data_IF_540685045057
#
_entry.id   IF_540685045057
#
_cell.length_a   1.000
_cell.length_b   1.000
_cell.length_c   1.000
_cell.angle_alpha   90.00
_cell.angle_beta   90.00
_cell.angle_gamma   90.00
#
_symmetry.space_group_name_H-M   'P 1'
#
loop_
_entity.id
_entity.type
_entity.pdbx_description
1 polymer ?
#
# COMPACT_ATOMS: atom_id res chain seq x y z
N UNK A 1 15.38 25.26 -5.59
CA UNK A 1 14.38 24.83 -4.41
C UNK A 1 14.50 25.71 -3.33
N UNK A 2 13.37 26.27 -2.67
CA UNK A 2 13.63 27.19 -1.58
C UNK A 2 14.73 26.54 -0.20
N UNK A 3 15.23 26.71 -0.18
CA UNK A 3 16.40 26.20 1.00
C UNK A 3 15.57 26.42 2.65
N UNK A 4 14.49 27.66 2.20
CA UNK A 4 13.48 28.08 3.45
C UNK A 4 12.18 26.87 3.75
N UNK A 5 11.84 26.18 2.84
CA UNK A 5 10.76 24.91 2.50
C UNK A 5 11.15 23.78 2.54
N UNK A 6 12.87 23.32 2.63
CA UNK A 6 13.83 22.29 2.44
C UNK A 6 13.92 22.05 4.32
N UNK A 7 13.76 23.30 4.86
CA UNK A 7 14.11 23.27 6.15
C UNK A 7 12.60 23.36 6.97
N UNK A 8 11.76 23.88 6.52
CA UNK A 8 10.58 23.43 7.35
C UNK A 8 9.68 22.69 7.15
N UNK A 9 9.99 21.56 5.90
CA UNK A 9 9.15 20.38 5.68
C UNK A 9 10.50 19.33 7.01
N UNK A 10 11.43 19.71 6.89
CA UNK A 10 12.42 18.68 7.78
C UNK A 10 11.98 19.04 9.28
N UNK A 11 11.33 20.57 9.64
CA UNK A 11 11.02 20.62 11.17
C UNK A 11 9.26 19.43 11.43
N UNK A 12 8.78 19.96 10.34
CA UNK A 12 7.46 19.08 10.23
C UNK A 12 7.40 17.53 10.29
N UNK A 13 8.40 17.22 9.78
CA UNK A 13 9.22 15.23 10.11
C UNK A 13 9.06 15.24 11.66
N UNK A 14 10.02 15.97 11.89
CA UNK A 14 11.01 15.45 13.07
C UNK A 14 9.69 15.78 14.26
N UNK A 15 8.53 16.82 14.01
CA UNK A 15 7.43 16.68 15.10
C UNK A 15 7.09 15.73 14.76
N UNK A 16 6.33 15.10 13.67
CA UNK A 16 5.49 14.15 13.20
C UNK A 16 6.02 13.06 13.93
N UNK A 17 7.55 13.04 13.26
CA UNK A 17 7.91 11.19 14.15
C UNK A 17 7.77 11.50 15.59
N UNK A 18 7.90 12.68 16.30
CA UNK A 18 7.77 12.78 17.51
C UNK A 18 6.25 12.49 18.34
N UNK A 19 5.47 13.02 17.49
CA UNK A 19 4.13 12.60 17.22
C UNK A 19 3.46 10.80 17.62
N UNK A 20 4.70 10.61 16.64
CA UNK A 20 4.04 9.31 16.31
C UNK A 20 4.89 8.29 17.66
N UNK A 21 6.18 8.72 17.84
CA UNK A 21 6.83 7.41 19.30
C UNK A 21 5.28 7.70 20.06
N UNK A 22 4.58 9.48 20.41
CA UNK A 22 3.67 8.92 21.47
C UNK A 22 2.45 8.40 20.78
N UNK A 23 2.02 7.73 20.09
CA UNK A 23 1.10 7.05 19.05
C UNK A 23 0.11 8.06 18.91
N UNK A 24 0.29 9.55 18.69
CA UNK A 24 -0.68 10.40 18.83
C UNK A 24 -0.84 10.27 17.17
N UNK A 25 -1.01 9.71 16.40
CA UNK A 25 -1.18 9.51 14.78
C UNK A 25 -2.30 10.26 14.75
N UNK A 26 -3.25 10.95 15.03
CA UNK A 26 -4.19 11.18 14.39
C UNK A 26 -3.38 13.08 14.49
N UNK A 27 -2.77 13.59 15.21
CA UNK A 27 -2.17 14.73 15.49
C UNK A 27 -0.79 14.73 14.55
N UNK A 28 -0.12 13.74 14.21
CA UNK A 28 0.50 13.34 13.27
C UNK A 28 0.45 13.63 11.45
N UNK A 29 -0.61 12.70 11.43
CA UNK A 29 -0.94 12.61 9.83
C UNK A 29 -1.00 14.22 9.28
N UNK A 30 -1.66 15.29 10.19
CA UNK A 30 -1.77 16.25 8.78
C UNK A 30 -0.51 17.32 9.10
N UNK A 31 0.28 16.94 9.97
CA UNK A 31 1.67 17.88 9.84
C UNK A 31 3.00 17.05 8.75
N UNK A 32 2.21 15.82 8.59
CA UNK A 32 3.18 14.63 8.04
C UNK A 32 2.55 15.14 6.50
N UNK A 33 1.57 14.93 6.13
CA UNK A 33 0.90 15.35 4.94
C UNK A 33 1.02 17.10 4.58
N UNK A 34 1.13 17.91 5.11
CA UNK A 34 2.05 19.20 5.06
C UNK A 34 3.06 19.25 4.54
N UNK A 35 4.24 18.56 5.12
CA UNK A 35 5.64 18.12 5.04
C UNK A 35 5.77 17.48 3.60
N UNK A 36 4.97 15.93 2.68
CA UNK A 36 4.54 15.52 1.83
C UNK A 36 4.17 16.91 1.14
N UNK A 37 3.16 17.85 0.73
CA UNK A 37 2.68 18.82 0.10
C UNK A 37 4.18 19.64 -0.25
N UNK A 38 4.75 19.83 0.19
CA UNK A 38 6.40 20.68 0.15
C UNK A 38 7.05 19.85 -0.98
N UNK A 39 7.33 18.46 -0.63
CA UNK A 39 7.99 17.73 -1.20
C UNK A 39 7.36 17.26 -2.72
N UNK A 40 6.50 17.91 -2.93
CA UNK A 40 5.27 17.14 -4.00
C UNK A 40 6.23 17.18 -5.11
N UNK A 41 7.20 17.85 -5.47
CA UNK A 41 7.94 17.73 -6.67
C UNK A 41 9.39 17.02 -6.52
N UNK A 42 9.67 16.43 -5.64
CA UNK A 42 11.01 15.71 -5.29
C UNK A 42 10.36 14.07 -4.77
N UNK A 43 10.16 13.26 -5.54
CA UNK A 43 9.90 11.64 -5.49
C UNK A 43 10.38 10.94 -4.25
N UNK A 44 11.86 11.21 -4.15
CA UNK A 44 12.55 10.64 -3.14
C UNK A 44 11.85 10.89 -1.59
N UNK A 45 12.28 12.39 -1.74
CA UNK A 45 11.79 12.70 -0.40
C UNK A 45 10.30 12.77 -0.02
N UNK A 46 9.20 12.94 -0.90
CA UNK A 46 7.80 12.82 -1.24
C UNK A 46 7.53 10.99 -0.49
N UNK A 47 8.52 10.03 -0.80
CA UNK A 47 7.90 8.66 -0.39
C UNK A 47 8.51 8.81 0.90
N UNK A 48 9.76 8.78 1.27
CA UNK A 48 9.66 8.88 2.78
C UNK A 48 8.93 9.62 3.75
N UNK A 49 7.79 10.70 3.33
CA UNK A 49 7.05 11.11 4.50
C UNK A 49 5.37 10.27 4.06
N UNK A 50 5.24 10.84 2.84
CA UNK A 50 3.99 9.41 2.68
C UNK A 50 3.91 8.12 3.08
N UNK A 51 5.33 7.49 3.10
CA UNK A 51 5.13 6.22 3.87
C UNK A 51 4.92 6.27 5.39
N UNK A 52 5.43 7.69 6.10
CA UNK A 52 5.00 7.55 7.71
C UNK A 52 3.44 8.12 7.98
N UNK A 53 3.00 8.71 6.61
CA UNK A 53 1.19 9.02 6.61
C UNK A 53 0.78 7.85 6.63
N UNK A 54 0.85 7.17 5.60
CA UNK A 54 0.52 5.38 5.54
C UNK A 54 0.27 4.60 6.70
N UNK A 55 1.63 5.11 7.76
CA UNK A 55 1.89 4.30 8.64
C UNK A 55 0.75 5.25 9.50
N UNK A 56 0.31 6.22 9.94
CA UNK A 56 -0.51 6.47 10.99
C UNK A 56 -1.93 6.19 10.39
N UNK A 57 -2.05 6.11 9.36
CA UNK A 57 -3.58 5.77 8.70
C UNK A 57 -3.51 4.52 9.11
N UNK A 58 -3.26 3.29 9.08
CA UNK A 58 -2.57 2.18 9.56
C UNK A 58 -3.09 1.38 10.88
N UNK A 59 -2.29 2.43 11.43
CA UNK A 59 -2.31 2.36 13.14
C UNK A 59 -3.57 3.05 13.27
N UNK A 60 -4.10 4.14 12.81
CA UNK A 60 -5.48 4.64 13.20
C UNK A 60 -6.66 3.60 12.42
N UNK A 61 -6.65 2.49 11.67
CA UNK A 61 -7.37 1.63 10.90
C UNK A 61 -8.50 2.25 10.43
N UNK A 62 -7.60 3.29 9.21
CA UNK A 62 -7.81 4.06 8.10
C UNK A 62 -7.22 3.25 7.42
N UNK A 63 -7.84 2.03 6.65
CA UNK A 63 -7.38 1.50 5.28
C UNK A 63 -7.58 1.97 4.10
N UNK A 64 -8.98 2.88 3.90
CA UNK A 64 -9.41 3.95 3.28
C UNK A 64 -7.82 5.09 2.60
N UNK A 65 -7.96 5.69 3.66
CA UNK A 65 -6.46 6.75 3.44
C UNK A 65 -5.43 5.71 3.56
N UNK A 66 -5.35 5.05 3.99
CA UNK A 66 -3.78 4.17 3.99
C UNK A 66 -3.59 3.82 2.28
N UNK A 67 -4.69 3.22 1.33
CA UNK A 67 -4.90 2.84 0.09
C UNK A 67 -4.58 3.69 -0.29
N UNK A 68 -5.30 5.39 -0.53
CA UNK A 68 -5.10 6.24 -0.89
C UNK A 68 -3.49 6.73 -1.47
N UNK A 69 -2.94 6.90 0.12
CA UNK A 69 -2.01 7.49 0.69
C UNK A 69 -0.87 6.50 -0.69
N UNK A 70 -1.32 4.99 -1.01
CA UNK A 70 0.35 4.25 -1.45
C UNK A 70 0.11 4.35 -3.01
N UNK A 71 -1.53 4.81 -3.30
CA UNK A 71 -1.82 4.99 -4.62
C UNK A 71 -0.91 6.20 -4.82
N UNK A 72 -0.99 7.27 -4.18
CA UNK A 72 -0.38 8.57 -4.39
C UNK A 72 0.82 8.34 -4.48
N UNK A 73 1.80 7.74 -3.51
CA UNK A 73 3.19 7.03 -3.97
C UNK A 73 3.50 5.96 -5.25
N UNK A 74 2.75 5.45 -5.66
CA UNK A 74 2.69 4.52 -7.08
C UNK A 74 2.62 5.42 -7.75
N UNK A 75 2.30 6.31 -8.28
CA UNK A 75 1.19 7.47 -9.41
C UNK A 75 2.77 8.42 -9.72
N UNK A 76 3.59 8.82 -8.31
CA UNK A 76 4.61 9.86 -8.10
C UNK A 76 5.85 9.20 -8.57
N UNK A 77 5.68 7.91 -8.41
CA UNK A 77 7.00 6.63 -8.90
C UNK A 77 6.76 6.63 -9.84
N UNK A 78 6.03 6.20 -10.78
CA UNK A 78 5.55 5.78 -12.12
C UNK A 78 5.93 7.23 -13.08
N UNK A 79 5.15 8.58 -12.68
CA UNK A 79 5.82 9.49 -13.42
C UNK A 79 7.07 9.98 -12.78
N UNK A 80 7.78 9.88 -11.88
CA UNK A 80 9.26 9.81 -11.78
C UNK A 80 10.26 9.12 -12.78
N UNK A 81 10.14 8.04 -13.11
CA UNK A 81 10.14 6.75 -14.22
C UNK A 81 10.06 7.55 -15.57
N UNK A 82 9.01 8.22 -15.42
CA UNK A 82 8.88 8.84 -16.88
C UNK A 82 9.16 10.33 -17.11
N UNK A 83 9.86 10.95 -16.33
CA UNK A 83 9.76 12.56 -16.44
C UNK A 83 11.39 12.78 -15.74
N UNK A 84 11.56 12.50 -15.36
CA UNK A 84 12.89 12.56 -13.76
C UNK A 84 13.92 10.98 -13.97
N UNK A 85 14.56 11.21 -15.05
CA UNK A 85 16.12 10.15 -14.96
C UNK A 85 16.35 9.24 -13.62
N UNK A 86 15.14 8.92 -12.63
CA UNK A 86 15.69 8.59 -11.76
C UNK A 86 15.60 7.19 -12.02
N UNK A 87 17.07 6.09 -11.05
CA UNK A 87 17.63 4.82 -11.00
C UNK A 87 16.57 4.48 -10.91
N UNK A 88 15.44 3.50 -11.39
CA UNK A 88 15.03 2.67 -11.12
C UNK A 88 14.89 1.73 -9.89
N UNK A 89 16.08 1.36 -9.56
CA UNK A 89 16.44 0.81 -8.29
C UNK A 89 15.92 1.50 -6.74
N UNK A 90 16.14 3.10 -6.95
CA UNK A 90 15.93 3.92 -6.06
C UNK A 90 14.25 3.79 -5.34
N UNK A 91 13.51 3.23 -5.83
CA UNK A 91 11.91 3.67 -5.89
C UNK A 91 11.32 1.76 -6.18
N UNK A 92 12.53 0.66 -5.64
CA UNK A 92 12.18 -0.52 -6.32
C UNK A 92 11.56 -1.01 -4.96
N UNK A 93 11.94 -0.86 -3.58
CA UNK A 93 11.65 -1.40 -2.32
C UNK A 93 10.10 -0.54 -2.14
N UNK A 94 9.68 0.72 -2.23
CA UNK A 94 8.53 1.33 -2.14
C UNK A 94 7.45 0.75 -3.13
N UNK A 95 8.18 0.76 -4.20
CA UNK A 95 6.93 -0.08 -5.52
C UNK A 95 6.70 -1.23 -4.76
N UNK A 96 7.77 -2.40 -4.52
CA UNK A 96 7.11 -3.65 -4.03
C UNK A 96 6.12 -3.61 -2.31
N UNK A 97 6.87 -2.72 -1.80
CA UNK A 97 6.08 -2.48 -0.91
C UNK A 97 4.29 -2.13 -0.89
N UNK A 98 4.33 -0.72 -1.40
CA UNK A 98 3.32 -0.23 -1.70
C UNK A 98 2.11 -1.07 -2.74
N UNK A 99 2.64 -1.80 -3.31
CA UNK A 99 1.73 -3.12 -3.92
C UNK A 99 1.11 -4.49 -2.98
N UNK A 100 2.08 -4.61 -2.21
CA UNK A 100 1.93 -5.06 -1.06
C UNK A 100 0.78 -4.89 0.01
N UNK A 101 0.64 -3.93 0.12
CA UNK A 101 -0.14 -2.87 1.27
C UNK A 101 -1.66 -2.25 0.19
N UNK A 102 -1.29 -2.37 -0.97
CA UNK A 102 -2.71 -1.61 -1.87
C UNK A 102 -3.32 -3.35 -1.77
N UNK A 103 -2.45 -4.44 -1.90
CA UNK A 103 -3.67 -5.31 -2.12
C UNK A 103 -4.12 -6.08 -1.03
N UNK A 104 -3.61 -5.70 0.01
CA UNK A 104 -3.99 -5.87 1.28
C UNK A 104 -5.22 -5.23 1.81
N UNK A 105 -4.90 -3.62 1.76
CA UNK A 105 -6.07 -2.99 1.94
C UNK A 105 -7.07 -3.12 1.23
N UNK A 106 -7.10 -3.42 -0.29
CA UNK A 106 -8.32 -3.60 -1.05
C UNK A 106 -8.95 -4.40 -0.33
N UNK A 107 -8.36 -6.03 0.00
CA UNK A 107 -8.96 -7.13 0.91
C UNK A 107 -9.82 -6.87 1.80
N UNK A 108 -9.16 -6.05 2.73
CA UNK A 108 -9.47 -5.60 4.16
C UNK A 108 -10.50 -4.51 3.85
N UNK A 109 -10.69 -3.61 2.74
CA UNK A 109 -11.89 -2.49 2.43
C UNK A 109 -13.09 -3.24 1.83
N UNK A 110 -12.71 -4.58 0.71
CA UNK A 110 -13.80 -4.78 -0.15
C UNK A 110 -14.68 -5.69 0.85
N UNK A 111 -15.87 -5.59 0.93
CA UNK A 111 -16.38 -6.76 1.70
C UNK A 111 -16.48 -8.47 1.38
N UNK A 112 -15.97 -9.07 2.38
CA UNK A 112 -16.43 -10.86 1.37
C UNK A 112 -16.89 -11.29 0.27
N UNK A 113 -16.35 -11.97 0.04
CA UNK A 113 -17.14 -11.93 -1.73
C UNK A 113 -18.45 -12.91 -1.75
N UNK A 114 -19.18 -13.45 -0.31
CA UNK A 114 -19.66 -14.26 0.63
C UNK A 114 -21.30 -13.03 0.29
N UNK A 115 -21.03 -11.86 0.22
CA UNK A 115 -21.69 -10.73 0.99
C UNK A 115 -22.37 -9.66 -0.02
N UNK A 116 -21.42 -9.46 -1.31
CA UNK A 116 -22.06 -8.86 -2.31
C UNK A 116 -21.78 -9.38 -3.94
N UNK A 117 -23.09 -9.47 -4.31
CA UNK A 117 -22.75 -9.40 -6.41
C UNK A 117 -21.81 -8.11 -6.80
N UNK A 118 -21.70 -8.18 -7.87
CA UNK A 118 -20.86 -7.65 -9.32
C UNK A 118 -20.61 -6.19 -8.61
N UNK A 119 -20.23 -5.69 -7.45
CA UNK A 119 -19.61 -4.13 -7.84
C UNK A 119 -18.06 -4.45 -8.86
N UNK A 120 -18.26 -4.00 -9.93
CA UNK A 120 -16.28 -3.79 -10.07
C UNK A 120 -15.81 -2.75 -9.94
N UNK A 121 -14.27 -3.47 -9.73
CA UNK A 121 -13.25 -2.71 -8.88
C UNK A 121 -13.22 -1.56 -10.06
N UNK A 122 -13.50 -0.24 -9.81
CA UNK A 122 -13.41 0.47 -10.66
C UNK A 122 -12.13 1.49 -10.32
N UNK A 123 -11.32 2.21 -10.73
CA UNK A 123 -10.56 2.98 -10.47
C UNK A 123 -9.14 1.93 -9.10
N UNK A 124 -9.13 3.21 -8.01
CA UNK A 124 -8.31 2.83 -6.71
C UNK A 124 -8.52 1.37 -6.39
N UNK A 125 -9.57 0.84 -6.99
CA UNK A 125 -9.78 -0.30 -6.12
C UNK A 125 -9.44 -1.63 -6.83
N UNK A 126 -9.16 -1.77 -8.24
CA UNK A 126 -9.28 -2.23 -9.31
C UNK A 126 -7.71 -3.48 -9.37
N UNK A 127 -8.01 -4.63 -8.61
CA UNK A 127 -7.84 -5.78 -9.14
C UNK A 127 -7.19 -6.63 -10.50
N UNK A 128 -7.31 -5.85 -11.44
CA UNK A 128 -7.77 -6.73 -12.76
C UNK A 128 -6.16 -6.98 -13.37
N UNK A 129 -5.00 -6.17 -12.91
CA UNK A 129 -3.94 -6.50 -13.23
C UNK A 129 -3.54 -8.48 -12.81
N UNK A 130 -4.13 -8.88 -11.71
CA UNK A 130 -4.07 -10.16 -11.16
C UNK A 130 -5.00 -11.02 -11.30
N UNK A 131 -6.63 -10.32 -12.19
CA UNK A 131 -7.41 -11.34 -12.47
C UNK A 131 -7.49 -11.67 -14.29
N UNK A 132 -7.12 -10.70 -14.91
CA UNK A 132 -6.67 -11.09 -16.07
C UNK A 132 -5.63 -12.14 -16.51
N UNK A 133 -6.29 -13.67 -17.15
CA UNK A 133 -5.35 -14.83 -17.82
C UNK A 133 -4.84 -14.48 -18.83
N UNK A 134 -3.56 -14.83 -18.04
CA UNK A 134 -2.54 -15.14 -19.58
C UNK A 134 -2.05 -14.04 -19.84
N UNK A 135 -2.22 -12.19 -19.29
CA UNK A 135 -1.17 -11.17 -20.05
C UNK A 135 -0.62 -10.89 -18.79
N UNK A 136 1.08 -10.99 -19.15
CA UNK A 136 2.16 -10.14 -18.05
C UNK A 136 1.70 -8.68 -17.84
N UNK A 137 1.07 -8.07 -16.80
CA UNK A 137 1.05 -6.74 -16.53
C UNK A 137 2.05 -6.01 -17.40
N UNK A 138 1.80 -5.06 -18.11
CA UNK A 138 2.11 -4.03 -18.56
C UNK A 138 3.16 -3.19 -17.93
N UNK A 139 4.83 -3.00 -17.65
CA UNK A 139 5.56 -2.07 -17.12
C UNK A 139 5.69 -1.05 -16.47
N UNK A 140 4.22 -0.42 -17.23
CA UNK A 140 3.66 0.77 -16.97
C UNK A 140 2.66 0.75 -15.50
N UNK A 141 2.58 -0.22 -15.28
CA UNK A 141 1.80 -1.01 -14.12
C UNK A 141 2.60 -1.33 -12.85
N UNK A 142 2.38 -0.82 -11.93
CA UNK A 142 2.85 -1.34 -10.46
C UNK A 142 2.69 -2.99 -10.34
N UNK A 143 2.25 -3.37 -10.59
CA UNK A 143 2.35 -5.08 -10.47
C UNK A 143 3.20 -5.57 -11.65
N UNK A 144 3.55 -5.46 -12.80
CA UNK A 144 4.63 -5.37 -13.57
C UNK A 144 6.61 -4.97 -13.88
N UNK A 145 5.98 -4.16 -12.19
CA UNK A 145 7.54 -4.20 -11.61
C UNK A 145 7.81 -4.94 -10.54
N UNK A 146 6.76 -5.98 -10.30
CA UNK A 146 6.78 -6.85 -9.04
C UNK A 146 7.91 -8.17 -9.72
N UNK A 147 8.65 -8.99 -8.62
CA UNK A 147 9.18 -10.20 -9.01
C UNK A 147 8.04 -11.20 -9.39
N UNK A 148 8.52 -11.91 -10.48
CA UNK A 148 7.67 -12.90 -10.71
C UNK A 148 6.63 -14.01 -9.29
N UNK A 149 7.68 -14.36 -8.53
CA UNK A 149 6.92 -14.70 -7.35
C UNK A 149 6.26 -14.10 -6.39
N UNK A 150 6.44 -12.79 -6.52
CA UNK A 150 5.49 -12.22 -5.16
C UNK A 150 4.70 -12.01 -6.44
N UNK A 151 4.55 -11.78 -7.36
CA UNK A 151 3.34 -11.34 -8.14
C UNK A 151 2.26 -12.46 -8.23
N UNK A 152 2.94 -13.89 -8.29
CA UNK A 152 1.99 -15.21 -8.29
C UNK A 152 1.22 -15.32 -7.07
N UNK A 153 1.82 -14.98 -5.76
CA UNK A 153 1.81 -14.94 -4.70
C UNK A 153 0.79 -14.19 -4.60
N UNK A 154 0.50 -12.93 -5.00
CA UNK A 154 -0.36 -11.68 -4.57
C UNK A 154 -1.66 -12.12 -5.43
N UNK A 155 -1.32 -13.00 -6.78
CA UNK A 155 -2.65 -13.26 -7.44
C UNK A 155 -3.25 -14.54 -7.05
N UNK A 156 -2.70 -15.43 -6.26
CA UNK A 156 -3.37 -16.80 -5.81
C UNK A 156 -3.29 -16.26 -4.52
N UNK A 157 -3.36 -15.28 -3.34
CA UNK A 157 -3.62 -14.53 -2.34
C UNK A 157 -4.68 -14.36 -2.69
N UNK A 158 -5.50 -13.24 -4.01
CA UNK A 158 -6.35 -13.12 -4.17
C UNK A 158 -7.68 -13.93 -4.60
N UNK A 159 -7.29 -14.97 -5.47
CA UNK A 159 -7.66 -15.80 -5.89
C UNK A 159 -8.76 -16.59 -4.85
N UNK A 160 -7.96 -16.76 -4.01
CA UNK A 160 -8.39 -17.91 -2.60
C UNK A 160 -9.38 -16.97 -2.14
N UNK A 161 -9.04 -15.24 -1.57
CA UNK A 161 -10.01 -14.55 -0.95
C UNK A 161 -11.16 -14.54 -1.69
N UNK A 162 -11.27 -14.43 -3.13
CA UNK A 162 -12.38 -14.37 -3.90
C UNK A 162 -13.33 -15.64 -3.91
N UNK A 163 -12.64 -16.66 -3.95
CA UNK A 163 -13.14 -18.55 -3.94
C UNK A 163 -14.06 -18.51 -2.02
N UNK A 164 -13.60 -17.66 -0.96
CA UNK A 164 -14.09 -18.14 0.34
C UNK A 164 -13.08 -19.37 0.04
N UNK A 165 -12.06 -19.63 0.11
CA UNK A 165 -10.48 -20.67 -0.04
C UNK A 165 -10.12 -20.49 1.46
N UNK A 166 -10.44 -20.74 2.94
CA UNK A 166 -9.70 -20.23 3.73
C UNK A 166 -8.42 -21.21 3.92
N UNK A 167 -8.43 -22.49 3.38
CA UNK A 167 -7.35 -23.39 3.54
C UNK A 167 -6.49 -23.02 2.26
N UNK A 168 -6.38 -22.41 1.11
CA UNK A 168 -5.52 -21.73 0.05
C UNK A 168 -5.37 -20.63 0.87
N UNK A 169 -5.92 -19.77 1.20
CA UNK A 169 -5.80 -18.56 1.62
C UNK A 169 -4.44 -18.60 2.81
N UNK A 170 -4.59 -19.39 3.55
CA UNK A 170 -3.83 -19.73 4.73
C UNK A 170 -2.33 -19.77 4.36
N UNK A 171 -2.65 -21.57 3.33
CA UNK A 171 -1.25 -21.58 2.76
C UNK A 171 -0.67 -20.28 1.80
N UNK A 172 -1.28 -19.31 1.07
CA UNK A 172 -0.45 -18.54 0.42
C UNK A 172 -0.08 -18.03 1.71
N UNK A 173 -0.77 -17.38 2.48
CA UNK A 173 -0.44 -16.31 3.80
C UNK A 173 0.93 -16.68 4.17
N UNK A 174 1.01 -18.44 4.44
CA UNK A 174 2.70 -18.70 4.92
C UNK A 174 3.55 -18.61 3.95
N UNK A 175 3.59 -18.87 2.81
CA UNK A 175 4.74 -18.56 1.52
C UNK A 175 4.59 -17.13 1.23
N UNK A 176 3.61 -16.06 1.75
CA UNK A 176 4.06 -14.83 1.51
C UNK A 176 4.73 -14.21 2.92
N UNK A 177 4.80 -15.00 3.87
CA UNK A 177 5.79 -14.61 5.06
C UNK A 177 6.99 -14.18 4.85
N UNK A 178 8.04 -14.44 3.85
CA UNK A 178 8.91 -14.33 3.25
C UNK A 178 9.19 -13.03 3.04
N UNK A 179 8.26 -12.21 2.09
CA UNK A 179 7.90 -11.12 1.07
C UNK A 179 7.42 -10.18 1.83
N UNK A 180 6.96 -10.28 3.45
CA UNK A 180 6.13 -9.39 3.95
C UNK A 180 6.95 -8.72 5.28
N UNK A 181 6.83 -7.15 5.67
CA UNK A 181 6.90 -6.65 6.43
C UNK A 181 6.21 -6.92 7.69
N UNK A 182 6.53 -6.94 9.08
CA UNK A 182 5.76 -7.00 10.23
C UNK A 182 4.74 -5.97 10.00
N UNK A 183 4.62 -5.23 9.43
CA UNK A 183 3.04 -4.68 9.53
C UNK A 183 2.16 -4.84 8.35
N UNK A 184 2.59 -5.30 7.53
CA UNK A 184 1.96 -5.91 6.17
C UNK A 184 1.55 -7.59 7.00
N UNK A 185 2.40 -8.44 7.90
CA UNK A 185 1.96 -9.32 8.48
C UNK A 185 0.93 -9.43 9.08
N UNK A 186 0.96 -7.97 9.79
CA UNK A 186 -0.63 -7.76 10.59
C UNK A 186 -1.63 -7.87 10.11
N UNK A 187 -1.54 -6.75 8.86
CA UNK A 187 -3.06 -6.66 8.18
C UNK A 187 -3.32 -8.27 7.04
N UNK A 188 -2.56 -8.87 7.29
CA UNK A 188 -2.23 -10.08 6.43
C UNK A 188 -2.92 -11.62 7.45
N UNK A 189 -2.62 -11.09 8.69
CA UNK A 189 -3.49 -12.24 9.91
C UNK A 189 -5.18 -11.44 10.26
N UNK A 190 -5.22 -10.22 10.68
CA UNK A 190 -6.58 -9.54 9.81
C UNK A 190 -7.56 -9.84 9.50
N UNK A 191 -7.05 -9.80 7.41
CA UNK A 191 -7.68 -10.11 6.73
C UNK A 191 -7.99 -11.62 6.89
N UNK A 192 -7.15 -12.87 7.68
CA UNK A 192 -7.67 -14.24 8.00
C UNK A 192 -8.46 -13.91 8.63
N UNK A 193 -8.29 -13.12 10.10
CA UNK A 193 -9.35 -13.17 10.99
C UNK A 193 -10.69 -12.57 10.24
N UNK A 194 -10.95 -11.96 9.81
CA UNK A 194 -12.08 -11.26 9.14
C UNK A 194 -13.31 -12.45 8.25
N UNK A 195 -12.30 -13.02 7.34
CA UNK A 195 -13.24 -14.33 6.62
C UNK A 195 -13.20 -15.25 7.36
N UNK A 196 -12.45 -15.56 8.53
CA UNK A 196 -13.26 -17.06 9.30
C UNK A 196 -13.98 -15.96 10.22
N UNK A 197 -14.44 -14.90 10.31
CA UNK A 197 -15.29 -14.34 11.67
C UNK A 197 -15.79 -13.00 10.83
N UNK A 198 -16.79 -13.19 10.06
CA UNK A 198 -17.25 -12.28 8.96
C UNK A 198 -17.99 -11.10 9.84
N UNK A 199 -18.69 -11.54 10.95
CA UNK A 199 -19.48 -11.04 11.98
C UNK A 199 -19.05 -10.80 13.48
N UNK A 200 -17.43 -10.42 13.75
CA UNK A 200 -16.98 -10.85 15.00
C UNK A 200 -16.49 -8.98 15.29
N UNK A 201 -17.46 -7.72 15.04
CA UNK A 201 -17.22 -6.54 15.14
C UNK A 201 -18.37 -6.20 15.74
#
# INVERSE_FOLDING_TARGET
MNDHLTFAASVYIHVGDTLMKFESFDAALPILSQAADIFCRDAPRSMHVLSKCARCQIFMRDYVGALTTYQRMQILILDAYATHDYEPELFFDYMKSCEIFRVLLILLTTPPPSLKHDSEQVGAYSLKAYLTDGQVPSEACAAGLLDSDLFLLLKSLIMAYKSSNITELEYTATYLQSHVSLVQRKLLCDLLEELINPLGG
#
